data_IF_152689294881
#
_entry.id   IF_152689294881
#
_cell.length_a   1.000
_cell.length_b   1.000
_cell.length_c   1.000
_cell.angle_alpha   90.00
_cell.angle_beta   90.00
_cell.angle_gamma   90.00
#
_symmetry.space_group_name_H-M   'P 1'
#
loop_
_entity.id
_entity.type
_entity.pdbx_description
1 polymer ?
#
# COMPACT_ATOMS: atom_id res chain seq x y z
N UNK A 1 -59.86 47.96 -6.86
CA UNK A 1 -59.86 46.56 -7.65
C UNK A 1 -58.36 45.97 -7.34
N UNK A 2 -58.87 45.12 -6.20
CA UNK A 2 -58.15 44.17 -5.61
C UNK A 2 -57.46 43.11 -6.50
N UNK A 3 -56.25 42.44 -6.57
CA UNK A 3 -55.72 41.65 -6.89
C UNK A 3 -55.01 40.79 -6.17
N UNK A 4 -55.26 39.71 -5.76
CA UNK A 4 -54.76 38.89 -4.64
C UNK A 4 -53.68 38.37 -5.34
N UNK A 5 -52.77 38.05 -4.42
CA UNK A 5 -51.38 36.98 -4.50
C UNK A 5 -51.25 35.90 -3.54
N UNK A 6 -51.83 34.84 -4.81
CA UNK A 6 -52.32 33.81 -3.78
C UNK A 6 -50.42 33.00 -3.83
N UNK A 7 -50.03 32.60 -2.39
CA UNK A 7 -49.01 31.83 -1.72
C UNK A 7 -48.93 30.86 -2.31
N UNK A 8 -47.97 29.86 -3.08
CA UNK A 8 -47.77 28.64 -2.96
C UNK A 8 -46.73 28.25 -2.45
N UNK A 9 -46.54 27.41 -1.46
CA UNK A 9 -45.71 27.14 -0.48
C UNK A 9 -45.67 25.93 -1.53
N UNK A 10 -44.36 25.83 -1.51
CA UNK A 10 -43.55 24.59 -2.39
C UNK A 10 -43.03 23.27 -1.10
N UNK A 11 -43.74 22.70 -0.24
CA UNK A 11 -43.15 22.10 0.83
C UNK A 11 -41.84 21.13 0.33
N UNK A 12 -40.73 21.40 0.44
CA UNK A 12 -39.47 20.57 0.19
C UNK A 12 -39.56 19.00 1.43
N UNK A 13 -39.72 17.72 0.35
CA UNK A 13 -39.72 17.02 0.88
C UNK A 13 -38.20 16.44 1.36
N UNK A 14 -37.57 16.32 2.18
CA UNK A 14 -36.16 15.86 2.57
C UNK A 14 -36.72 13.99 2.52
N UNK A 15 -35.88 14.06 1.16
CA UNK A 15 -35.73 12.46 1.49
C UNK A 15 -34.21 11.97 2.00
N UNK A 16 -34.51 11.34 3.13
CA UNK A 16 -33.69 10.96 4.06
C UNK A 16 -32.98 9.51 3.44
N UNK A 17 -32.03 9.90 2.35
CA UNK A 17 -30.95 9.11 2.09
C UNK A 17 -30.36 7.94 3.50
N UNK A 18 -31.35 6.81 3.97
CA UNK A 18 -30.78 5.63 4.75
C UNK A 18 -29.58 5.13 3.88
N UNK A 19 -28.31 5.56 4.00
CA UNK A 19 -26.87 4.83 3.52
C UNK A 19 -26.52 3.97 4.41
N UNK A 20 -26.44 3.27 4.88
CA UNK A 20 -25.90 2.35 5.51
C UNK A 20 -24.92 1.31 5.06
N UNK A 21 -23.60 1.56 5.81
CA UNK A 21 -22.83 0.50 5.87
C UNK A 21 -21.76 0.19 5.17
N UNK A 22 -20.51 0.64 4.45
CA UNK A 22 -19.57 -0.02 4.14
C UNK A 22 -18.17 1.23 4.87
N UNK A 23 -17.96 0.78 6.07
CA UNK A 23 -17.06 1.81 6.72
C UNK A 23 -15.81 1.19 7.41
N UNK A 24 -15.95 0.21 7.67
CA UNK A 24 -15.21 -0.68 8.60
C UNK A 24 -14.22 -1.30 7.78
N UNK A 25 -12.91 -1.51 6.90
CA UNK A 25 -12.43 -2.05 6.51
C UNK A 25 -10.83 -1.14 6.05
N UNK A 26 -10.56 -0.22 5.84
CA UNK A 26 -9.59 0.54 5.24
C UNK A 26 -9.02 0.79 6.56
N UNK A 27 -9.33 0.80 7.99
CA UNK A 27 -7.94 1.20 8.62
C UNK A 27 -7.01 0.17 9.15
N UNK A 28 -7.44 -1.17 8.89
CA UNK A 28 -6.78 -2.32 9.54
C UNK A 28 -4.84 -2.02 9.01
N UNK A 29 -4.33 -1.40 8.25
CA UNK A 29 -2.98 -1.88 7.57
C UNK A 29 -2.08 -0.22 8.08
N UNK A 30 -2.59 0.80 8.36
CA UNK A 30 -1.31 1.59 8.98
C UNK A 30 -1.42 1.78 10.39
N UNK A 31 -2.60 1.24 11.36
CA UNK A 31 -2.75 1.35 12.60
C UNK A 31 -1.92 0.49 13.63
N UNK A 32 -1.13 -0.61 12.83
CA UNK A 32 -0.27 -1.56 13.70
C UNK A 32 1.03 -1.13 13.77
N UNK A 33 1.34 0.76 13.47
CA UNK A 33 2.34 0.71 14.00
C UNK A 33 2.73 1.89 15.37
N UNK A 34 1.84 2.99 15.90
CA UNK A 34 1.41 3.57 16.67
C UNK A 34 0.62 3.59 17.96
N UNK A 35 0.54 2.50 18.30
CA UNK A 35 -0.92 2.26 19.58
C UNK A 35 0.42 1.10 20.35
N UNK A 36 1.38 0.88 20.55
CA UNK A 36 1.82 -0.17 22.12
C UNK A 36 2.58 1.20 23.05
N UNK A 37 2.74 2.15 23.01
CA UNK A 37 3.64 2.87 23.93
C UNK A 37 3.09 4.32 24.46
N UNK A 38 1.83 4.12 25.47
CA UNK A 38 1.19 5.07 26.27
C UNK A 38 0.47 4.36 27.48
N UNK A 39 0.76 3.19 28.08
CA UNK A 39 0.45 3.31 29.38
C UNK A 39 0.95 2.20 29.70
N UNK A 40 1.99 1.91 31.24
CA UNK A 40 1.40 1.98 32.58
C UNK A 40 2.53 2.47 33.14
N UNK A 41 3.02 3.16 34.22
CA UNK A 41 3.60 3.18 35.53
C UNK A 41 2.74 2.91 36.27
N UNK A 42 3.08 1.85 36.91
CA UNK A 42 2.70 0.83 38.19
C UNK A 42 3.67 0.25 38.80
N UNK A 43 4.24 0.56 40.20
CA UNK A 43 5.28 -0.07 40.81
C UNK A 43 4.82 -1.53 40.76
N UNK A 44 5.94 -2.36 40.07
CA UNK A 44 6.19 -4.20 40.71
C UNK A 44 7.60 -3.74 40.83
N UNK A 45 7.68 -4.68 42.07
CA UNK A 45 9.00 -5.42 42.63
C UNK A 45 10.10 -5.85 41.23
N UNK A 46 11.31 -5.77 41.88
CA UNK A 46 12.14 -6.78 40.68
C UNK A 46 11.71 -7.87 40.88
N UNK A 47 11.19 -8.89 39.89
CA UNK A 47 11.21 -9.92 39.44
C UNK A 47 12.58 -10.91 38.94
N UNK A 48 13.00 -11.51 39.47
CA UNK A 48 14.03 -12.08 39.07
C UNK A 48 13.53 -13.12 37.71
N UNK A 49 14.33 -12.04 36.45
CA UNK A 49 14.18 -12.60 35.16
C UNK A 49 14.74 -13.90 35.01
N UNK A 50 14.06 -15.44 35.03
CA UNK A 50 15.07 -16.68 34.48
C UNK A 50 15.87 -15.81 33.44
N UNK A 51 17.21 -16.43 33.60
CA UNK A 51 18.51 -16.21 32.42
C UNK A 51 18.21 -17.26 31.53
N UNK A 52 17.41 -17.40 30.20
CA UNK A 52 18.31 -18.48 29.19
C UNK A 52 17.08 -18.86 28.56
N UNK A 53 16.33 -18.14 28.02
CA UNK A 53 15.56 -19.25 26.65
C UNK A 53 16.59 -18.79 25.38
N UNK A 54 18.10 -19.77 25.12
CA UNK A 54 18.90 -19.76 23.89
C UNK A 54 17.31 -19.81 23.26
N UNK A 55 17.02 -18.12 22.34
CA UNK A 55 16.56 -19.05 21.41
C UNK A 55 17.52 -19.26 20.08
N UNK A 56 16.28 -20.10 19.85
CA UNK A 56 16.71 -20.96 18.61
C UNK A 56 17.49 -19.58 17.41
N UNK A 57 18.17 -19.45 17.25
CA UNK A 57 19.15 -18.70 16.45
C UNK A 57 18.91 -19.68 15.14
N UNK A 58 18.22 -19.81 14.18
CA UNK A 58 17.84 -20.65 12.92
C UNK A 58 19.12 -19.86 12.50
N UNK A 59 20.26 -20.41 12.18
CA UNK A 59 21.63 -19.72 11.58
C UNK A 59 21.12 -19.82 9.99
N UNK A 60 20.76 -18.82 9.51
CA UNK A 60 20.46 -18.76 8.14
C UNK A 60 21.79 -18.96 7.51
N UNK A 61 21.65 -19.77 6.04
CA UNK A 61 22.99 -19.88 5.47
C UNK A 61 22.99 -18.70 4.93
N UNK A 62 24.76 -18.80 4.97
CA UNK A 62 25.30 -17.98 4.71
C UNK A 62 24.98 -17.20 3.09
N UNK A 63 24.91 -16.13 3.02
CA UNK A 63 24.80 -15.32 1.81
C UNK A 63 25.83 -15.77 0.49
N UNK A 64 25.48 -16.02 -0.67
CA UNK A 64 26.55 -16.10 -1.62
C UNK A 64 27.19 -14.87 -1.83
N UNK A 65 28.47 -14.34 -2.59
CA UNK A 65 28.92 -13.39 -2.89
C UNK A 65 28.04 -13.03 -4.10
N UNK A 66 27.32 -13.78 -5.22
CA UNK A 66 26.50 -13.71 -6.40
C UNK A 66 25.20 -13.29 -5.74
N UNK A 67 24.62 -14.00 -4.74
CA UNK A 67 23.31 -13.21 -3.94
C UNK A 67 23.32 -12.06 -3.20
N UNK A 68 24.63 -11.73 -3.10
CA UNK A 68 24.94 -10.17 -2.39
C UNK A 68 24.95 -8.88 -3.58
N UNK A 69 25.47 -9.60 -4.49
CA UNK A 69 25.89 -8.42 -5.54
C UNK A 69 24.25 -8.31 -6.20
N UNK A 70 23.66 -9.50 -6.69
CA UNK A 70 22.15 -9.34 -6.96
C UNK A 70 21.28 -8.26 -6.01
N UNK A 71 21.35 -8.99 -4.99
CA UNK A 71 20.43 -8.42 -3.78
C UNK A 71 20.78 -6.33 -4.14
N UNK A 72 21.85 -5.97 -3.80
CA UNK A 72 22.48 -4.51 -4.51
C UNK A 72 22.25 -3.87 -5.13
N UNK A 73 22.40 -4.69 -6.97
CA UNK A 73 21.78 -4.16 -7.67
C UNK A 73 20.18 -4.48 -8.13
N UNK A 74 19.16 -5.03 -6.84
CA UNK A 74 18.10 -5.08 -6.80
C UNK A 74 17.55 -3.55 -5.70
N UNK A 75 18.09 -3.56 -5.24
CA UNK A 75 17.45 -2.55 -4.03
C UNK A 75 17.11 -1.19 -4.55
N UNK A 76 17.98 -0.89 -5.63
CA UNK A 76 17.24 0.72 -6.18
C UNK A 76 16.40 0.49 -6.57
N UNK A 77 15.93 -0.47 -7.75
CA UNK A 77 14.54 -1.09 -8.09
C UNK A 77 13.71 -0.86 -7.16
N UNK A 78 13.43 -1.68 -5.83
CA UNK A 78 12.89 -2.05 -4.83
C UNK A 78 12.65 -0.97 -3.89
N UNK A 79 13.63 -0.01 -3.89
CA UNK A 79 13.23 1.34 -3.27
C UNK A 79 12.46 2.72 -4.11
N UNK A 80 12.62 2.54 -5.40
CA UNK A 80 11.72 3.16 -6.04
C UNK A 80 10.19 2.41 -6.14
N UNK A 81 9.90 1.14 -6.28
CA UNK A 81 9.02 0.40 -6.63
C UNK A 81 7.71 0.66 -5.13
N UNK A 82 8.85 0.68 -4.09
CA UNK A 82 8.21 1.01 -2.82
C UNK A 82 7.53 2.38 -2.58
N UNK A 83 8.24 3.34 -3.02
CA UNK A 83 8.10 5.15 -3.08
C UNK A 83 6.80 5.41 -3.78
N UNK A 84 6.75 4.47 -4.75
CA UNK A 84 5.89 4.76 -6.33
C UNK A 84 4.70 4.01 -5.39
N UNK A 85 4.61 2.93 -4.75
CA UNK A 85 3.18 2.36 -4.41
C UNK A 85 2.77 3.07 -3.44
N UNK A 86 3.94 3.83 -2.57
CA UNK A 86 3.34 4.70 -1.45
C UNK A 86 2.52 6.03 -2.12
N UNK A 87 2.96 6.39 -2.94
CA UNK A 87 2.22 8.16 -3.66
C UNK A 87 0.63 7.22 -3.93
N UNK A 88 0.96 6.24 -4.67
CA UNK A 88 -0.66 5.69 -5.28
C UNK A 88 -1.17 5.78 -4.02
N UNK A 89 -0.87 5.17 -3.03
CA UNK A 89 -1.88 4.55 -2.03
C UNK A 89 -2.08 6.05 -1.41
N UNK A 90 -0.93 7.12 -1.19
CA UNK A 90 -1.96 8.42 -0.38
C UNK A 90 -2.60 8.94 -1.36
N UNK A 91 -2.60 9.23 -2.98
CA UNK A 91 -3.80 9.08 -3.74
C UNK A 91 -4.64 9.07 -3.78
N UNK A 92 -5.10 7.61 -3.46
CA UNK A 92 -6.47 6.80 -3.25
C UNK A 92 -6.50 7.22 -1.97
N UNK A 93 -6.28 7.20 -0.65
CA UNK A 93 -6.61 7.87 0.82
C UNK A 93 -7.06 9.18 0.80
N UNK A 94 -5.97 10.51 -0.30
CA UNK A 94 -6.73 11.56 0.13
C UNK A 94 -8.20 11.42 -0.96
N UNK A 95 -8.43 11.16 -1.81
CA UNK A 95 -9.28 11.30 -2.90
C UNK A 95 -10.77 10.35 -1.88
N UNK A 96 -10.25 9.35 -1.07
CA UNK A 96 -11.51 8.81 -0.26
C UNK A 96 -12.04 9.78 1.03
N UNK A 97 -10.78 10.78 1.68
CA UNK A 97 -10.97 11.55 2.50
C UNK A 97 -11.56 13.11 1.92
N UNK A 98 -11.58 12.84 0.57
CA UNK A 98 -12.15 14.41 -0.04
C UNK A 98 -11.16 15.24 -0.36
N UNK A 99 -10.41 15.31 0.24
CA UNK A 99 -9.33 15.95 0.13
C UNK A 99 -8.82 16.28 -1.56
N UNK A 100 -9.26 15.52 -2.28
CA UNK A 100 -8.68 15.73 -3.29
C UNK A 100 -10.06 14.79 -4.56
N UNK A 101 -9.67 15.82 -6.11
CA UNK A 101 -10.89 15.44 -6.88
C UNK A 101 -10.49 13.85 -7.88
N UNK A 102 -11.34 13.25 -8.51
CA UNK A 102 -10.89 12.19 -9.37
C UNK A 102 -9.83 12.95 -10.49
N UNK A 103 -10.22 13.81 -11.19
CA UNK A 103 -9.01 14.68 -11.95
C UNK A 103 -7.48 14.75 -11.61
N UNK A 104 -7.52 15.47 -9.87
CA UNK A 104 -6.12 15.02 -9.35
C UNK A 104 -5.90 13.73 -8.84
N UNK A 105 -6.31 12.89 -8.97
CA UNK A 105 -5.95 11.19 -8.66
C UNK A 105 -5.63 10.68 -10.02
N UNK A 106 -6.38 10.88 -11.48
CA UNK A 106 -5.39 10.86 -12.31
C UNK A 106 -4.36 11.10 -12.53
N UNK A 107 -3.67 12.35 -12.46
CA UNK A 107 -2.91 14.15 -12.47
C UNK A 107 -1.43 13.30 -11.67
N UNK A 108 -1.67 12.48 -10.55
CA UNK A 108 -0.72 11.74 -9.44
C UNK A 108 -0.75 10.45 -10.03
N UNK A 109 -1.49 9.35 -10.03
CA UNK A 109 -0.99 7.96 -10.30
C UNK A 109 -0.70 7.79 -11.65
N UNK A 110 -0.95 8.50 -12.78
CA UNK A 110 -0.58 8.42 -14.29
C UNK A 110 1.03 8.28 -14.66
N UNK A 111 1.46 9.37 -14.05
CA UNK A 111 2.50 9.26 -14.01
C UNK A 111 3.76 8.21 -13.24
N UNK A 112 3.19 7.13 -12.22
CA UNK A 112 3.50 6.22 -12.23
C UNK A 112 3.39 4.81 -12.55
N UNK A 113 2.40 4.78 -13.69
CA UNK A 113 2.50 3.34 -14.48
C UNK A 113 3.70 3.52 -15.25
N UNK A 114 4.20 4.79 -15.98
CA UNK A 114 5.67 4.64 -16.61
C UNK A 114 6.79 4.92 -15.83
N UNK A 115 6.81 4.89 -14.26
CA UNK A 115 7.60 4.33 -13.02
C UNK A 115 7.84 2.98 -13.23
N UNK A 116 6.78 2.29 -13.22
CA UNK A 116 6.21 0.78 -12.42
C UNK A 116 7.05 0.10 -14.04
N UNK A 117 6.98 0.68 -15.56
CA UNK A 117 7.38 0.20 -16.50
C UNK A 117 8.87 0.41 -16.69
N UNK A 118 9.22 1.84 -16.21
CA UNK A 118 10.91 1.88 -15.77
C UNK A 118 11.52 0.59 -15.27
N UNK A 119 10.52 0.32 -13.99
CA UNK A 119 11.13 -1.03 -12.74
C UNK A 119 11.10 -2.05 -13.47
N UNK A 120 10.48 -2.30 -14.37
CA UNK A 120 10.50 -3.86 -14.89
C UNK A 120 10.96 -3.71 -15.60
N UNK A 121 11.80 -2.79 -16.51
CA UNK A 121 12.21 -3.15 -17.75
C UNK A 121 14.02 -2.95 -17.06
N UNK A 122 13.78 -2.12 -16.17
CA UNK A 122 15.43 -2.19 -15.03
C UNK A 122 15.56 -3.40 -14.31
N UNK A 123 14.61 -4.20 -13.68
CA UNK A 123 14.02 -5.65 -13.19
C UNK A 123 15.09 -7.03 -14.52
N UNK A 124 14.82 -6.75 -15.67
CA UNK A 124 14.66 -7.39 -16.84
C UNK A 124 16.14 -7.67 -17.60
N UNK A 125 16.80 -6.29 -16.93
CA UNK A 125 18.46 -6.60 -17.05
C UNK A 125 18.82 -7.39 -15.79
N UNK A 126 18.62 -7.74 -15.08
CA UNK A 126 18.86 -8.09 -13.73
C UNK A 126 19.39 -9.60 -14.74
N UNK A 127 20.51 -10.13 -13.78
CA UNK A 127 20.45 -11.33 -13.83
C UNK A 127 20.70 -12.12 -12.53
N UNK A 128 19.80 -12.55 -11.94
CA UNK A 128 19.47 -13.60 -10.98
C UNK A 128 20.38 -14.55 -10.65
N UNK A 129 21.54 -15.15 -9.35
CA UNK A 129 21.74 -16.40 -9.52
C UNK A 129 20.80 -17.43 -9.44
N UNK A 130 21.08 -18.68 -10.05
CA UNK A 130 19.96 -19.54 -9.62
C UNK A 130 18.67 -19.93 -8.66
N UNK A 131 19.85 -20.06 -7.56
CA UNK A 131 18.97 -19.90 -6.11
C UNK A 131 17.81 -18.99 -6.13
N UNK A 132 17.58 -17.86 -6.55
CA UNK A 132 17.53 -16.71 -6.85
C UNK A 132 15.95 -16.33 -7.49
N UNK A 133 16.35 -16.93 -8.87
CA UNK A 133 15.08 -17.15 -9.87
C UNK A 133 13.77 -16.77 -9.75
N UNK A 134 13.27 -17.69 -8.77
CA UNK A 134 11.91 -17.52 -8.44
C UNK A 134 11.72 -16.50 -7.80
N UNK A 135 12.43 -16.08 -6.49
CA UNK A 135 11.84 -14.95 -6.23
C UNK A 135 12.47 -13.59 -6.86
N UNK A 136 13.11 -13.38 -8.00
CA UNK A 136 12.80 -12.37 -9.39
C UNK A 136 11.59 -12.66 -10.14
N UNK A 137 11.03 -13.81 -10.36
CA UNK A 137 10.04 -14.14 -10.69
C UNK A 137 8.94 -13.13 -9.98
N UNK A 138 8.73 -13.52 -8.70
CA UNK A 138 7.85 -12.87 -8.00
C UNK A 138 8.06 -11.80 -7.45
N UNK A 139 8.92 -10.71 -7.82
CA UNK A 139 9.34 -9.60 -7.74
C UNK A 139 8.81 -8.92 -9.46
N UNK A 140 9.04 -9.65 -10.33
CA UNK A 140 8.59 -9.07 -11.30
C UNK A 140 6.67 -8.83 -11.89
N UNK A 141 6.14 -9.84 -11.34
CA UNK A 141 4.85 -10.48 -11.07
C UNK A 141 4.66 -9.05 -10.02
N UNK A 142 4.88 -8.57 -8.96
CA UNK A 142 4.90 -7.74 -8.04
C UNK A 142 4.45 -6.02 -8.78
N UNK A 143 5.73 -6.14 -9.56
CA UNK A 143 5.77 -4.61 -10.59
C UNK A 143 4.76 -4.58 -11.47
N UNK A 144 4.76 -6.04 -11.77
CA UNK A 144 3.24 -5.63 -12.83
C UNK A 144 1.65 -5.73 -12.31
N UNK A 145 1.54 -6.29 -10.93
CA UNK A 145 0.52 -5.84 -10.25
C UNK A 145 0.09 -4.30 -9.64
N UNK A 146 1.58 -4.27 -9.60
CA UNK A 146 0.92 -2.29 -9.22
C UNK A 146 1.07 -1.59 -10.76
N UNK A 147 1.50 -1.73 -11.39
CA UNK A 147 1.76 -0.99 -12.81
C UNK A 147 0.01 -1.16 -13.63
N UNK A 148 -0.71 -2.73 -13.04
CA UNK A 148 -2.12 -2.67 -13.45
C UNK A 148 -2.79 -2.05 -12.33
N UNK A 149 -2.47 -1.58 -11.28
CA UNK A 149 -3.26 -0.86 -10.22
C UNK A 149 -3.59 0.49 -10.63
N UNK A 150 -2.51 0.77 -10.78
CA UNK A 150 -2.09 1.95 -11.61
C UNK A 150 -2.88 2.59 -12.65
N UNK A 151 -2.83 2.10 -13.99
CA UNK A 151 -3.88 1.91 -14.61
C UNK A 151 -5.30 1.64 -14.42
N UNK A 152 -5.65 0.79 -13.64
CA UNK A 152 -7.05 0.86 -12.98
C UNK A 152 -7.99 2.36 -12.15
N UNK A 153 -6.50 2.56 -11.71
CA UNK A 153 -7.06 3.60 -10.69
C UNK A 153 -7.09 4.82 -11.05
N UNK A 154 -6.74 5.16 -12.50
CA UNK A 154 -6.54 6.54 -13.60
C UNK A 154 -7.91 6.41 -14.02
N UNK A 155 -8.64 5.37 -14.28
CA UNK A 155 -9.95 4.66 -15.19
C UNK A 155 -10.91 5.72 -14.51
N UNK A 156 -10.77 6.08 -13.02
CA UNK A 156 -11.91 6.68 -11.96
C UNK A 156 -12.43 8.36 -12.59
N UNK A 157 -11.54 8.86 -13.27
CA UNK A 157 -11.14 10.01 -14.39
C UNK A 157 -12.23 9.77 -14.99
N UNK A 158 -12.14 8.25 -15.36
CA UNK A 158 -12.89 8.62 -17.10
C UNK A 158 -14.54 8.27 -16.95
N UNK A 159 -14.79 7.49 -16.25
CA UNK A 159 -16.22 6.76 -16.01
C UNK A 159 -17.08 7.33 -14.96
N UNK A 160 -15.76 7.96 -14.03
CA UNK A 160 -15.96 8.14 -12.33
C UNK A 160 -16.79 6.67 -11.57
N UNK A 161 -16.90 5.96 -11.84
CA UNK A 161 -16.97 4.57 -11.08
C UNK A 161 -15.50 4.78 -10.21
N UNK A 162 -16.10 4.57 -8.61
CA UNK A 162 -15.51 4.06 -7.48
C UNK A 162 -14.91 2.57 -7.47
N UNK A 163 -15.83 1.97 -8.21
CA UNK A 163 -15.28 0.38 -8.48
C UNK A 163 -13.56 0.32 -8.74
N UNK A 164 -13.29 1.03 -9.66
CA UNK A 164 -11.49 1.25 -10.23
C UNK A 164 -10.21 1.49 -8.62
N UNK A 165 -11.00 2.09 -7.31
CA UNK A 165 -10.58 2.14 -6.53
C UNK A 165 -10.53 0.68 -5.45
N UNK A 166 -11.32 0.14 -5.62
CA UNK A 166 -11.49 -1.30 -4.98
C UNK A 166 -10.53 -2.32 -5.73
N UNK A 167 -10.79 -2.51 -6.88
CA UNK A 167 -9.87 -3.12 -8.14
C UNK A 167 -8.43 -2.65 -7.93
N UNK A 168 -7.61 -1.67 -8.03
CA UNK A 168 -7.00 -0.98 -7.99
C UNK A 168 -6.19 -1.58 -6.54
N UNK A 169 -7.29 -1.16 -5.07
CA UNK A 169 -6.38 -2.03 -4.11
C UNK A 169 -6.20 -3.35 -3.81
N UNK A 170 -6.84 -4.08 -4.45
CA UNK A 170 -7.32 -5.59 -4.47
C UNK A 170 -5.77 -5.81 -4.88
N UNK A 171 -5.24 -5.29 -6.05
CA UNK A 171 -4.25 -5.86 -6.95
C UNK A 171 -2.47 -5.04 -6.12
N UNK A 172 -2.80 -3.92 -5.51
CA UNK A 172 -1.44 -3.07 -4.86
C UNK A 172 -1.49 -3.91 -3.57
N UNK A 173 -2.58 -4.97 -2.67
CA UNK A 173 -2.52 -5.69 -1.49
C UNK A 173 -1.68 -7.13 -2.08
N UNK A 174 -1.92 -7.84 -3.39
CA UNK A 174 -0.98 -8.97 -4.24
C UNK A 174 -0.03 -8.17 -4.10
N UNK A 175 0.39 -6.87 -4.54
CA UNK A 175 1.72 -6.41 -4.79
C UNK A 175 2.42 -6.66 -3.77
N UNK A 176 1.93 -6.21 -2.55
CA UNK A 176 2.35 -5.73 -1.52
C UNK A 176 2.97 -6.47 -0.65
N UNK A 177 2.08 -8.03 -0.75
CA UNK A 177 2.70 -9.20 -0.49
C UNK A 177 4.03 -10.00 -0.97
N UNK A 178 3.50 -9.86 -1.67
CA UNK A 178 4.85 -10.39 -3.02
C UNK A 178 6.40 -9.27 -2.69
N UNK A 179 6.35 -7.86 -2.83
CA UNK A 179 7.25 -7.32 -2.74
C UNK A 179 7.92 -7.35 -0.71
N UNK A 180 6.73 -7.06 -0.02
CA UNK A 180 6.97 -7.55 0.99
C UNK A 180 8.43 -9.01 1.86
N UNK A 181 7.44 -9.97 1.00
CA UNK A 181 8.01 -11.24 0.70
C UNK A 181 9.32 -11.52 0.50
N UNK A 182 9.99 -10.74 -1.13
CA UNK A 182 10.71 -10.45 -1.33
C UNK A 182 12.06 -9.64 -0.42
N UNK A 183 11.52 -8.33 0.15
CA UNK A 183 11.98 -7.20 1.31
C UNK A 183 12.58 -8.62 2.46
N UNK A 184 11.52 -9.12 2.83
CA UNK A 184 12.00 -10.49 3.79
C UNK A 184 13.37 -11.19 3.99
N UNK A 185 13.36 -11.42 2.45
CA UNK A 185 13.82 -12.65 2.20
C UNK A 185 15.85 -11.81 1.87
N UNK A 186 15.39 -10.54 1.13
CA UNK A 186 16.85 -9.68 0.89
C UNK A 186 17.33 -9.11 1.68
N UNK A 187 16.57 -8.55 2.46
CA UNK A 187 16.97 -7.54 3.31
C UNK A 187 16.01 -7.57 4.41
N UNK A 188 16.32 -8.88 5.49
CA UNK A 188 15.77 -9.01 6.28
C UNK A 188 15.94 -8.03 7.52
N UNK A 189 14.73 -7.23 8.22
CA UNK A 189 14.98 -6.35 9.15
C UNK A 189 14.92 -5.00 8.78
N UNK A 190 14.71 -4.60 7.54
CA UNK A 190 14.76 -3.62 6.66
C UNK A 190 13.30 -3.24 7.17
N UNK A 191 12.33 -3.91 7.44
CA UNK A 191 11.02 -3.41 8.03
C UNK A 191 10.70 -3.75 9.56
N UNK A 192 11.92 -3.98 10.23
CA UNK A 192 11.48 -3.70 11.98
C UNK A 192 12.23 -2.78 12.64
N UNK A 193 11.32 -2.09 13.44
CA UNK A 193 11.81 -1.04 14.24
C UNK A 193 12.92 -1.27 14.79
N UNK A 194 14.36 -0.66 14.58
CA UNK A 194 15.57 -0.65 15.90
C UNK A 194 14.60 -0.04 17.02
#
# INVERSE_FOLDING_TARGET
>A
MQTEVSGSQRTARVAAVKGFGVGALVVGLIALITVAAFRETAKSKPQQVPTTTEANHVERPAVTAEEEAYARALWPVHAQVKQDAVKMTFAGLAYKMGDIKREAVKQRVAPLTAMFDSAEATLNKLQPPPSMRALHGEYAEAIKLYREASVTMVKIAADRSDAHLVEAQALSEKASGLTLKVGETLWPGEFKPN
#
